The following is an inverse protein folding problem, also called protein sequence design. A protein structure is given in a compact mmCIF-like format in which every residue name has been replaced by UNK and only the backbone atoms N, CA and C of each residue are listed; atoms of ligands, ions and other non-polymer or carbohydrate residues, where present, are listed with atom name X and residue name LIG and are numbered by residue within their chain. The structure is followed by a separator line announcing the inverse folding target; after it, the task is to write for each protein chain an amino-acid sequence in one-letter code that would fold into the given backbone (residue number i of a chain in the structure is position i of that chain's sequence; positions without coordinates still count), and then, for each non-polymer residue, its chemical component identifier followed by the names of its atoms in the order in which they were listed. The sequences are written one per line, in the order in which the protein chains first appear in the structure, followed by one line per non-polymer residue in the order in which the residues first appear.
data_IF_535174422706
#
_entry.id   IF_535174422706
#
_cell.length_a   1.000
_cell.length_b   1.000
_cell.length_c   1.000
_cell.angle_alpha   90.00
_cell.angle_beta   90.00
_cell.angle_gamma   90.00
#
_symmetry.space_group_name_H-M   'P 1'
#
loop_
_entity.id
_entity.type
_entity.pdbx_description
1 polymer ?
#
# COMPACT_ATOMS: atom_id res chain seq x y z
N UNK A 1 -17.62 -1.50 -10.05
CA UNK A 1 -16.22 -2.00 -9.92
C UNK A 1 -15.26 -1.50 -10.83
N UNK A 2 -14.21 -0.29 -10.92
CA UNK A 2 -13.70 -0.07 -11.71
C UNK A 2 -11.98 -1.29 -11.90
N UNK A 3 -11.56 -1.30 -10.24
CA UNK A 3 -10.33 -2.34 -10.12
C UNK A 3 -10.33 -2.83 -8.97
N UNK A 4 -9.64 -4.08 -8.64
CA UNK A 4 -9.71 -4.63 -6.84
C UNK A 4 -8.26 -4.64 -6.91
N UNK A 5 -7.60 -4.06 -5.76
CA UNK A 5 -6.55 -4.17 -4.82
C UNK A 5 -6.18 -5.69 -4.78
N UNK A 6 -5.45 -6.61 -4.63
CA UNK A 6 -4.93 -8.32 -3.88
C UNK A 6 -3.86 -7.71 -3.41
N UNK A 7 -4.20 -8.48 -2.19
CA UNK A 7 -3.07 -8.58 -0.54
C UNK A 7 -2.01 -9.92 -1.33
N UNK A 8 -0.91 -9.24 -1.78
CA UNK A 8 0.09 -10.30 -2.33
C UNK A 8 1.40 -10.61 -1.40
N UNK A 9 1.45 -9.73 -0.67
CA UNK A 9 2.23 -10.04 0.94
C UNK A 9 1.59 -8.92 2.03
N UNK A 10 1.76 -9.50 2.81
CA UNK A 10 1.19 -8.46 4.38
C UNK A 10 2.09 -8.63 5.12
N UNK A 11 2.29 -8.22 6.30
CA UNK A 11 3.03 -8.20 7.64
C UNK A 11 3.52 -9.20 8.05
N UNK A 12 3.10 -10.20 7.81
CA UNK A 12 3.54 -11.57 7.92
C UNK A 12 4.89 -12.18 7.36
N UNK A 13 4.98 -11.72 6.03
CA UNK A 13 5.71 -11.87 5.00
C UNK A 13 5.22 -13.48 4.35
N UNK A 14 4.26 -13.48 4.16
CA UNK A 14 3.22 -14.85 3.49
C UNK A 14 3.09 -14.00 1.80
N UNK A 15 4.53 -14.67 0.89
CA UNK A 15 3.60 -14.63 -0.33
C UNK A 15 2.67 -15.53 -1.21
N UNK A 16 1.39 -14.19 -1.51
CA UNK A 16 0.54 -15.17 -2.05
C UNK A 16 0.61 -15.43 -3.87
N UNK A 17 1.44 -15.59 -3.96
CA UNK A 17 1.80 -15.83 -5.63
C UNK A 17 3.11 -16.81 -5.42
N UNK A 18 3.57 -17.93 -6.42
CA UNK A 18 5.04 -18.62 -6.77
C UNK A 18 5.84 -17.65 -6.97
N UNK A 19 6.94 -17.42 -5.71
CA UNK A 19 7.99 -16.25 -5.97
C UNK A 19 9.18 -17.73 -5.80
N UNK A 20 9.94 -17.01 -6.49
CA UNK A 20 11.49 -17.79 -5.94
C UNK A 20 12.54 -17.39 -5.07
N UNK A 21 12.16 -16.36 -4.58
CA UNK A 21 13.13 -15.38 -3.22
C UNK A 21 12.23 -16.03 -2.48
N UNK A 22 11.42 -16.98 -1.87
CA UNK A 22 11.37 -17.44 -0.48
C UNK A 22 10.55 -18.72 -0.85
N UNK A 23 10.59 -19.33 -0.17
CA UNK A 23 9.92 -20.67 0.70
C UNK A 23 8.52 -20.49 1.44
N UNK A 24 9.09 -19.12 2.09
CA UNK A 24 7.36 -18.78 2.51
C UNK A 24 6.56 -18.36 1.71
N UNK A 25 6.04 -18.62 0.72
CA UNK A 25 5.01 -18.34 0.02
C UNK A 25 3.77 -19.81 -0.61
N UNK A 26 2.49 -19.76 -0.94
CA UNK A 26 1.69 -20.12 -1.30
C UNK A 26 2.30 -21.67 -2.31
N UNK A 27 3.14 -21.50 -3.12
CA UNK A 27 3.84 -22.74 -3.48
C UNK A 27 4.16 -23.88 -2.56
N UNK A 28 4.55 -23.22 -1.40
CA UNK A 28 5.43 -24.06 0.15
C UNK A 28 3.71 -24.79 0.86
N UNK A 29 3.08 -24.30 0.63
CA UNK A 29 1.89 -24.72 1.20
C UNK A 29 1.34 -25.65 1.01
N UNK A 30 0.19 -25.95 1.49
CA UNK A 30 -0.95 -27.38 1.47
C UNK A 30 -2.18 -26.75 -0.02
N UNK A 31 -2.30 -25.63 -0.31
CA UNK A 31 -2.70 -24.63 -1.10
C UNK A 31 -1.87 -24.47 -2.27
N UNK A 32 -1.15 -25.16 -2.79
CA UNK A 32 -0.31 -24.60 -4.36
C UNK A 32 -1.10 -23.73 -5.44
N UNK A 33 -1.72 -22.76 -5.01
CA UNK A 33 -2.46 -21.90 -6.04
C UNK A 33 -1.87 -20.62 -6.22
N UNK A 34 -1.13 -19.95 -7.30
CA UNK A 34 -1.29 -18.58 -7.00
C UNK A 34 -2.40 -18.03 -6.97
N UNK A 35 -2.85 -17.33 -5.71
CA UNK A 35 -4.05 -16.36 -5.79
C UNK A 35 -3.77 -15.24 -6.52
N UNK A 36 -2.22 -14.62 -7.06
CA UNK A 36 -2.50 -13.53 -7.94
C UNK A 36 -2.91 -13.54 -8.88
N UNK A 37 -2.76 -14.89 -9.57
CA UNK A 37 -2.52 -15.12 -10.80
C UNK A 37 -4.00 -15.64 -11.10
N UNK A 38 -4.89 -15.90 -10.35
CA UNK A 38 -6.15 -16.69 -10.27
C UNK A 38 -7.16 -14.92 -10.16
N UNK A 39 -6.74 -14.24 -9.76
CA UNK A 39 -7.59 -12.84 -9.30
C UNK A 39 -7.26 -12.10 -10.33
N UNK A 40 -5.84 -12.42 -11.21
CA UNK A 40 -5.59 -11.35 -12.53
C UNK A 40 -6.29 -12.20 -13.63
N UNK A 41 -6.33 -13.50 -13.64
CA UNK A 41 -7.25 -14.05 -14.66
C UNK A 41 -9.04 -13.32 -15.02
N UNK A 42 -9.57 -13.72 -13.68
CA UNK A 42 -10.76 -13.20 -13.15
C UNK A 42 -11.09 -11.75 -13.37
N UNK A 43 -10.07 -11.17 -13.19
CA UNK A 43 -10.06 -10.00 -13.43
C UNK A 43 -10.38 -9.21 -15.10
N UNK A 44 -9.18 -10.04 -15.82
CA UNK A 44 -9.18 -10.28 -17.35
C UNK A 44 -10.42 -10.52 -18.05
N UNK A 45 -10.70 -11.59 -16.82
CA UNK A 45 -12.38 -12.46 -17.94
C UNK A 45 -13.58 -11.27 -17.67
N UNK A 46 -13.10 -10.10 -16.53
CA UNK A 46 -14.72 -9.76 -16.22
C UNK A 46 -14.72 -7.96 -15.98
N UNK A 47 -13.16 -7.41 -16.98
CA UNK A 47 -12.94 -6.53 -17.18
C UNK A 47 -12.61 -5.44 -15.92
N UNK A 48 -12.35 -5.90 -15.42
CA UNK A 48 -11.68 -5.22 -13.92
C UNK A 48 -10.17 -5.14 -13.99
N UNK A 49 -9.70 -4.09 -13.38
CA UNK A 49 -8.44 -3.32 -13.43
C UNK A 49 -7.23 -4.28 -12.29
N UNK A 50 -6.74 -4.58 -12.54
CA UNK A 50 -5.75 -5.08 -11.26
C UNK A 50 -4.75 -3.77 -10.56
N UNK A 51 -4.61 -4.26 -8.97
CA UNK A 51 -3.84 -3.57 -8.08
C UNK A 51 -3.22 -4.06 -7.45
N UNK A 52 -2.03 -3.74 -6.95
CA UNK A 52 -1.35 -5.15 -5.63
C UNK A 52 -0.84 -4.20 -4.66
N UNK A 53 -1.11 -4.86 -3.51
CA UNK A 53 -0.85 -4.29 -2.27
C UNK A 53 0.33 -4.94 -1.92
N UNK A 54 1.15 -4.33 -1.57
CA UNK A 54 2.40 -5.01 -0.77
C UNK A 54 2.75 -4.25 0.52
N UNK A 55 3.19 -5.29 1.65
CA UNK A 55 3.89 -4.75 2.63
C UNK A 55 4.96 -4.40 2.69
N UNK A 56 5.77 -2.91 3.07
CA UNK A 56 7.27 -2.77 3.44
C UNK A 56 7.65 -3.61 4.67
N UNK A 57 6.45 -3.90 5.64
CA UNK A 57 6.91 -4.50 6.94
C UNK A 57 7.15 -6.36 6.74
N UNK A 58 8.20 -6.57 6.95
CA UNK A 58 7.99 -8.43 7.03
C UNK A 58 8.85 -8.72 8.36
N UNK A 59 7.77 -10.04 8.98
CA UNK A 59 7.92 -10.10 9.98
C UNK A 59 8.79 -11.83 10.14
N UNK A 60 9.21 -11.99 8.91
CA UNK A 60 9.58 -13.33 8.81
C UNK A 60 10.91 -13.23 7.86
N UNK A 61 10.76 -12.72 7.15
CA UNK A 61 12.18 -12.51 6.57
C UNK A 61 13.33 -12.16 7.24
N UNK A 62 14.40 -12.94 6.99
CA UNK A 62 15.79 -12.56 7.92
C UNK A 62 16.47 -11.59 7.44
N UNK A 63 16.55 -11.20 6.44
CA UNK A 63 17.46 -10.32 6.01
C UNK A 63 17.08 -8.59 6.42
N UNK A 64 15.54 -8.65 6.39
CA UNK A 64 14.75 -7.52 7.39
C UNK A 64 15.71 -6.19 7.93
N UNK A 65 16.28 -6.48 8.72
CA UNK A 65 17.33 -5.89 9.93
C UNK A 65 18.02 -4.68 8.79
N UNK A 66 18.91 -5.69 7.16
CA UNK A 66 19.79 -5.10 6.60
C UNK A 66 19.11 -4.26 5.64
N UNK A 67 18.67 -3.09 5.82
CA UNK A 67 18.35 -2.03 4.78
C UNK A 67 18.77 -2.27 3.11
N UNK A 68 20.06 -2.23 2.85
CA UNK A 68 20.44 -3.09 1.67
C UNK A 68 19.99 -3.96 1.41
N UNK A 69 19.96 -5.03 1.43
CA UNK A 69 19.65 -7.12 1.42
C UNK A 69 17.73 -7.08 1.36
N UNK A 70 17.10 -6.09 2.47
CA UNK A 70 15.90 -5.96 2.17
C UNK A 70 15.36 -5.32 1.42
N UNK A 71 15.80 -3.93 0.58
CA UNK A 71 15.93 -3.38 -0.33
C UNK A 71 15.75 -4.35 -1.77
N UNK A 72 17.07 -4.80 -1.74
CA UNK A 72 17.20 -6.22 -3.38
C UNK A 72 16.17 -7.45 -2.89
N UNK A 73 15.39 -7.57 -1.96
CA UNK A 73 14.55 -9.33 -1.74
C UNK A 73 13.34 -8.39 -1.97
N UNK A 74 12.93 -6.79 -1.57
CA UNK A 74 11.35 -6.38 -1.90
C UNK A 74 11.57 -6.07 -3.88
N UNK A 75 13.23 -5.63 -4.12
CA UNK A 75 13.19 -5.59 -5.24
C UNK A 75 12.77 -6.58 -6.77
N UNK A 76 13.35 -7.56 -5.84
CA UNK A 76 13.18 -9.13 -6.63
C UNK A 76 11.72 -9.50 -6.52
N UNK A 77 10.90 -9.36 -5.30
CA UNK A 77 9.41 -9.87 -5.32
C UNK A 77 8.80 -8.68 -6.22
N UNK A 78 8.77 -7.73 -6.45
CA UNK A 78 8.32 -6.57 -7.05
C UNK A 78 8.58 -6.68 -8.79
N UNK A 79 10.08 -7.31 -9.16
CA UNK A 79 10.32 -7.77 -10.54
C UNK A 79 9.24 -8.70 -10.87
N UNK A 80 8.92 -9.90 -9.76
CA UNK A 80 8.02 -11.07 -10.25
C UNK A 80 6.79 -10.46 -10.59
N UNK A 81 6.50 -9.78 -9.38
CA UNK A 81 4.82 -9.20 -9.63
C UNK A 81 4.59 -8.43 -10.88
N UNK A 82 5.67 -7.15 -11.26
CA UNK A 82 5.47 -6.05 -12.37
C UNK A 82 6.27 -6.74 -14.05
N UNK A 83 6.36 -7.97 -14.00
CA UNK A 83 7.12 -8.39 -15.21
C UNK A 83 6.02 -8.99 -16.21
N UNK A 84 5.01 -8.79 -15.59
CA UNK A 84 3.85 -8.84 -17.30
C UNK A 84 3.25 -10.39 -16.84
N UNK A 85 3.64 -11.30 -16.14
CA UNK A 85 2.52 -12.52 -15.91
C UNK A 85 1.35 -12.64 -15.60
N UNK A 86 1.67 -11.26 -14.54
CA UNK A 86 -0.48 -11.07 -14.18
C UNK A 86 -1.20 -10.27 -15.06
N UNK A 87 -0.38 -9.35 -16.43
CA UNK A 87 -1.20 -8.16 -16.81
C UNK A 87 -0.70 -7.11 -16.59
N UNK A 88 -1.19 -5.90 -16.91
CA UNK A 88 -1.39 -4.50 -16.33
C UNK A 88 -1.64 -4.66 -15.04
N UNK A 89 -0.61 -3.92 -14.58
CA UNK A 89 -1.04 -3.34 -13.27
C UNK A 89 -0.65 -1.67 -13.07
N UNK A 90 -2.18 -1.44 -12.66
CA UNK A 90 -2.87 -0.04 -12.06
C UNK A 90 -2.34 0.73 -11.37
N UNK A 91 -2.16 -0.40 -10.22
CA UNK A 91 -1.54 0.91 -8.70
C UNK A 91 -1.11 -0.35 -7.91
N UNK A 92 -0.03 -0.07 -7.28
CA UNK A 92 0.89 -0.66 -6.19
C UNK A 92 0.49 0.08 -4.95
N UNK A 93 -0.08 -0.64 -3.89
CA UNK A 93 0.06 0.10 -2.55
C UNK A 93 0.96 -0.29 -1.90
N UNK A 94 1.68 0.46 -1.24
CA UNK A 94 2.87 0.01 -0.09
C UNK A 94 2.11 0.52 1.33
N UNK A 95 2.52 -0.61 1.94
CA UNK A 95 1.77 -0.39 3.20
C UNK A 95 3.30 -0.76 4.56
N UNK A 96 2.68 -0.72 5.98
CA UNK A 96 4.16 -1.13 6.74
C UNK A 96 5.33 -0.32 7.23
N UNK A 97 5.17 0.74 6.55
CA UNK A 97 6.00 2.56 6.44
C UNK A 97 6.39 2.50 7.74
N UNK A 98 5.74 2.61 8.66
CA UNK A 98 6.15 2.71 10.23
C UNK A 98 6.57 2.21 11.07
N UNK A 99 7.37 1.37 10.87
CA UNK A 99 8.64 -0.67 11.84
C UNK A 99 9.83 0.58 11.19
N UNK A 100 10.00 1.34 10.40
CA UNK A 100 11.42 2.00 10.13
C UNK A 100 11.32 3.29 9.62
N UNK A 101 12.31 4.01 9.37
CA UNK A 101 12.79 5.63 9.02
C UNK A 101 12.24 5.03 7.72
N UNK A 102 12.03 6.24 6.84
CA UNK A 102 11.35 6.64 5.69
C UNK A 102 12.82 6.33 4.89
N UNK A 103 13.98 6.58 4.95
CA UNK A 103 15.09 6.84 4.39
C UNK A 103 15.59 4.87 3.88
N UNK A 104 14.93 3.66 5.33
CA UNK A 104 15.26 2.60 5.11
C UNK A 104 14.72 2.08 3.89
N UNK A 105 13.72 2.07 3.60
CA UNK A 105 12.67 1.73 2.53
C UNK A 105 13.03 1.95 0.95
N UNK A 106 14.45 2.72 0.85
CA UNK A 106 14.77 3.00 -0.57
C UNK A 106 13.83 3.15 -1.39
N UNK A 107 12.74 3.64 -1.03
CA UNK A 107 11.20 3.86 -1.83
C UNK A 107 11.96 4.77 -3.63
N UNK A 108 13.24 5.28 -3.97
CA UNK A 108 13.39 6.04 -5.26
C UNK A 108 13.90 4.40 -6.07
N UNK A 109 14.04 3.13 -5.51
CA UNK A 109 14.70 2.13 -6.04
C UNK A 109 13.30 1.22 -6.44
N UNK A 110 12.23 1.10 -5.31
CA UNK A 110 11.34 0.47 -5.80
C UNK A 110 10.38 1.03 -6.73
N UNK A 111 10.58 2.38 -6.88
CA UNK A 111 9.51 3.46 -7.42
C UNK A 111 10.44 3.30 -9.13
N UNK A 112 11.56 3.25 -9.46
CA UNK A 112 11.79 3.01 -10.48
C UNK A 112 11.62 2.23 -10.85
N UNK A 113 12.39 0.57 -10.41
CA UNK A 113 11.88 -0.50 -10.47
C UNK A 113 10.42 -0.60 -11.28
N UNK A 114 9.59 -0.58 -10.53
CA UNK A 114 7.89 -0.29 -11.08
C UNK A 114 7.68 0.29 -11.81
N UNK A 115 8.36 1.52 -12.15
CA UNK A 115 7.97 2.37 -13.11
C UNK A 115 8.61 2.35 -14.48
N UNK A 116 9.72 1.48 -14.06
CA UNK A 116 10.28 0.63 -15.34
C UNK A 116 9.54 -0.54 -15.97
N UNK A 117 8.99 -1.38 -15.28
CA UNK A 117 8.39 -2.25 -15.81
C UNK A 117 7.18 -1.86 -16.14
N UNK A 118 6.16 -1.15 -15.20
CA UNK A 118 5.02 -1.17 -15.36
C UNK A 118 4.72 0.88 -15.63
N UNK A 119 5.61 1.06 -16.35
CA UNK A 119 5.13 2.77 -16.61
C UNK A 119 3.93 3.60 -16.29
N UNK A 120 2.94 3.00 -16.46
CA UNK A 120 1.75 3.83 -15.57
C UNK A 120 0.74 2.96 -14.76
N UNK A 121 1.78 2.37 -13.87
CA UNK A 121 1.11 1.91 -12.22
C UNK A 121 1.10 2.97 -11.53
N UNK A 122 0.45 3.24 -11.03
CA UNK A 122 0.07 4.37 -9.90
C UNK A 122 0.58 3.64 -8.49
N UNK A 123 1.60 4.28 -7.89
CA UNK A 123 2.30 3.95 -7.08
C UNK A 123 2.03 4.86 -5.53
N UNK A 124 1.17 4.54 -5.00
CA UNK A 124 0.88 5.00 -3.25
C UNK A 124 1.05 4.37 -1.97
N UNK A 125 2.14 4.92 -0.89
CA UNK A 125 2.82 4.52 0.12
C UNK A 125 2.19 4.95 1.46
N UNK A 126 1.20 4.10 2.22
CA UNK A 126 0.64 4.61 3.05
C UNK A 126 1.32 5.35 4.05
N UNK A 127 0.18 6.51 5.01
CA UNK A 127 0.77 7.36 5.59
C UNK A 127 1.88 8.31 4.88
N UNK A 128 1.34 8.52 3.70
CA UNK A 128 2.39 9.53 2.35
C UNK A 128 2.87 11.17 3.01
N UNK A 129 1.80 11.95 3.64
CA UNK A 129 1.65 12.79 4.26
C UNK A 129 2.31 12.98 5.66
N UNK A 130 3.46 14.07 5.61
CA UNK A 130 4.04 13.88 7.19
C UNK A 130 5.62 14.75 7.23
N UNK A 131 5.57 14.90 8.44
CA UNK A 131 7.36 15.20 8.67
C UNK A 131 8.07 13.80 9.14
N UNK A 132 8.85 14.20 9.18
CA UNK A 132 9.37 12.34 9.94
C UNK A 132 10.69 13.20 10.50
N UNK A 133 11.12 12.64 11.37
CA UNK A 133 12.29 12.94 12.05
C UNK A 133 13.25 11.43 11.98
N UNK A 134 14.39 11.76 10.72
CA UNK A 134 15.07 11.41 10.43
C UNK A 134 16.50 11.14 11.21
N UNK A 135 16.80 11.86 12.65
CA UNK A 135 17.77 11.74 13.57
C UNK A 135 17.55 10.19 14.82
N UNK A 136 15.97 10.17 14.87
CA UNK A 136 15.76 8.94 15.71
C UNK A 136 15.33 8.19 14.82
N UNK A 137 14.86 7.80 14.14
CA UNK A 137 13.97 6.93 13.29
C UNK A 137 13.03 6.44 13.95
N UNK A 138 12.19 7.20 14.64
CA UNK A 138 11.14 6.64 15.31
C UNK A 138 9.68 7.06 14.53
N UNK A 139 9.42 5.99 14.31
CA UNK A 139 7.77 6.38 13.96
C UNK A 139 7.13 6.96 14.83
N UNK A 140 6.26 7.88 14.69
CA UNK A 140 5.35 8.21 15.52
C UNK A 140 5.47 9.58 15.91
N UNK A 141 6.69 10.17 16.04
CA UNK A 141 6.89 11.40 17.09
C UNK A 141 6.15 12.53 16.51
N UNK A 142 5.54 12.41 15.08
CA UNK A 142 4.79 13.19 14.78
C UNK A 142 3.90 12.36 13.17
N UNK A 143 2.87 11.51 14.11
CA UNK A 143 1.51 11.00 13.49
C UNK A 143 0.58 12.56 12.64
N UNK A 144 0.89 12.64 11.99
CA UNK A 144 0.42 13.61 11.15
C UNK A 144 -1.13 14.50 11.43
N UNK A 145 -1.18 15.39 11.68
CA UNK A 145 -2.48 15.85 12.14
C UNK A 145 -3.81 15.69 11.47
N UNK A 146 -4.71 15.08 11.61
CA UNK A 146 -5.82 15.23 11.10
C UNK A 146 -6.55 16.01 10.14
N UNK A 147 -5.36 17.01 10.32
CA UNK A 147 -6.12 18.33 9.30
C UNK A 147 -4.17 18.98 8.41
N UNK A 148 -4.27 18.27 7.42
CA UNK A 148 -3.43 18.71 6.38
C UNK A 148 -3.43 19.89 5.66
N UNK A 149 -2.39 21.02 5.89
CA UNK A 149 -2.55 21.82 5.25
C UNK A 149 -1.69 22.03 4.00
N UNK A 150 -2.13 23.15 3.13
CA UNK A 150 -1.37 23.64 2.12
C UNK A 150 0.28 23.85 2.19
N UNK A 151 0.79 22.71 1.29
CA UNK A 151 2.22 22.42 1.20
C UNK A 151 3.03 21.77 2.44
N UNK A 152 2.34 20.94 3.24
CA UNK A 152 2.92 20.03 3.99
C UNK A 152 3.81 19.28 3.29
N UNK A 153 4.33 18.70 4.14
CA UNK A 153 5.84 17.88 3.35
C UNK A 153 5.03 16.87 3.17
N UNK A 154 5.33 15.86 1.79
CA UNK A 154 5.23 14.55 1.60
C UNK A 154 6.97 13.41 2.37
N UNK A 155 6.29 12.76 3.11
CA UNK A 155 7.01 12.07 3.64
C UNK A 155 7.22 10.75 3.34
N UNK A 156 6.57 10.07 2.89
CA UNK A 156 6.95 9.36 1.52
C UNK A 156 7.23 9.13 0.38
N UNK A 157 8.17 9.66 -0.28
CA UNK A 157 8.56 10.14 -1.46
C UNK A 157 9.21 9.01 -1.96
N UNK A 158 9.37 8.86 -3.39
CA UNK A 158 8.42 9.11 -4.36
C UNK A 158 6.99 8.07 -4.29
N UNK A 159 5.92 9.07 -4.72
CA UNK A 159 4.65 8.39 -4.42
C UNK A 159 3.71 8.80 -5.63
N UNK A 160 2.54 8.79 -6.00
CA UNK A 160 1.60 9.35 -6.90
C UNK A 160 0.22 9.91 -6.61
N UNK A 161 0.04 9.50 -5.76
CA UNK A 161 -0.81 9.84 -4.47
C UNK A 161 -0.65 9.70 -2.97
N UNK A 162 -1.63 10.83 -2.35
CA UNK A 162 -1.83 10.76 -1.38
C UNK A 162 -2.58 9.23 -0.60
N UNK A 163 -2.13 8.45 0.60
CA UNK A 163 -2.73 7.43 1.27
C UNK A 163 -2.62 7.78 2.50
N UNK A 164 -3.51 7.21 3.49
CA UNK A 164 -3.64 7.31 4.77
C UNK A 164 -4.93 6.74 5.31
N UNK A 165 -4.96 5.19 5.49
CA UNK A 165 -5.41 4.43 5.98
C UNK A 165 -5.20 4.50 7.96
N UNK A 166 -6.03 4.19 8.43
CA UNK A 166 -7.45 4.36 8.28
C UNK A 166 -8.51 6.00 8.28
N UNK A 167 -7.63 6.69 7.82
CA UNK A 167 -8.34 8.01 8.34
C UNK A 167 -8.52 8.80 6.92
N UNK A 168 -9.99 8.76 7.39
CA UNK A 168 -10.84 9.70 6.33
C UNK A 168 -10.40 11.03 5.93
N UNK A 169 -10.80 11.41 4.49
CA UNK A 169 -10.17 12.79 3.89
C UNK A 169 -11.42 13.34 4.16
N UNK A 170 -10.87 14.91 4.32
CA UNK A 170 -12.14 16.20 4.19
C UNK A 170 -12.19 16.72 3.11
N UNK A 171 -13.58 17.12 2.79
CA UNK A 171 -13.25 18.14 1.69
C UNK A 171 -12.58 19.37 1.18
N UNK A 172 -11.96 20.23 2.37
CA UNK A 172 -10.61 20.91 2.46
C UNK A 172 -9.68 20.35 2.61
N UNK A 173 -9.31 18.57 2.65
CA UNK A 173 -8.02 18.90 2.20
C UNK A 173 -7.48 19.16 1.03
N UNK A 174 -6.42 19.62 1.61
CA UNK A 174 -4.98 20.28 0.23
C UNK A 174 -4.75 19.16 -0.80
N UNK A 175 -4.30 19.52 -2.11
CA UNK A 175 -3.54 18.49 -3.03
C UNK A 175 -2.45 19.20 -3.31
N UNK A 176 -2.16 19.88 -3.12
CA UNK A 176 -0.82 20.60 -2.70
C UNK A 176 0.21 20.31 -2.10
N UNK A 177 1.13 19.59 -1.94
CA UNK A 177 1.94 19.41 -0.88
C UNK A 177 3.26 19.56 -1.43
N UNK A 178 4.87 19.55 -0.40
CA UNK A 178 6.30 19.77 -1.24
C UNK A 178 6.88 18.55 -0.57
N UNK A 179 7.74 18.53 -1.26
CA UNK A 179 8.94 17.53 -0.85
C UNK A 179 10.66 18.44 -1.91
N UNK A 180 11.40 18.23 -0.90
CA UNK A 180 12.71 19.11 -0.90
C UNK A 180 12.51 20.28 -1.82
N UNK A 181 11.15 21.42 -1.41
CA UNK A 181 10.90 22.61 -1.59
C UNK A 181 10.49 22.99 -3.19
N UNK A 182 9.63 21.56 -3.44
CA UNK A 182 9.42 21.77 -4.69
C UNK A 182 7.61 20.88 -4.74
N UNK A 183 7.01 21.51 -5.40
CA UNK A 183 5.03 21.32 -4.90
C UNK A 183 5.09 20.27 -6.41
N UNK A 184 3.95 19.08 -5.72
CA UNK A 184 3.98 18.22 -5.62
C UNK A 184 2.12 18.08 -5.58
N UNK A 185 1.39 17.95 -6.88
CA UNK A 185 0.03 17.36 -6.92
C UNK A 185 -0.63 15.80 -6.55
N UNK A 186 -1.10 16.03 -5.48
CA UNK A 186 -1.40 14.47 -4.74
C UNK A 186 -3.11 13.87 -4.78
N UNK A 187 -3.47 13.37 -5.14
CA UNK A 187 -4.38 13.37 -4.96
C UNK A 187 -4.83 12.21 -4.66
N UNK A 188 -5.92 11.88 -3.71
CA UNK A 188 -6.46 11.00 -2.99
C UNK A 188 -7.01 9.79 -2.88
N UNK A 189 -6.16 9.01 -2.16
CA UNK A 189 -6.90 7.38 -2.19
C UNK A 189 -7.10 7.29 -0.64
N UNK A 190 -8.52 6.30 -0.22
CA UNK A 190 -9.17 6.35 1.09
C UNK A 190 -9.60 5.04 1.00
N UNK A 191 -9.46 4.06 2.07
CA UNK A 191 -9.55 3.13 2.51
C UNK A 191 -10.56 2.69 3.01
N UNK A 192 -11.76 2.66 3.31
CA UNK A 192 -13.53 2.27 3.85
C UNK A 192 -12.71 1.24 4.62
N UNK A 193 -13.16 0.44 5.77
CA UNK A 193 -13.11 -0.69 6.51
C UNK A 193 -14.27 -0.64 6.66
N UNK A 194 -15.44 -1.91 6.10
CA UNK A 194 -16.32 -2.75 6.25
C UNK A 194 -16.62 -2.88 7.86
N UNK A 195 -15.77 -2.67 9.11
CA UNK A 195 -16.10 -3.02 10.03
C UNK A 195 -15.80 -1.88 10.65
N UNK A 196 -16.87 -1.42 11.88
CA UNK A 196 -16.88 -0.37 12.79
C UNK A 196 -15.51 0.26 13.17
N UNK A 197 -14.96 -1.15 13.85
CA UNK A 197 -13.68 -0.95 14.67
C UNK A 197 -12.28 -1.65 14.01
N UNK A 198 -12.45 -0.80 12.42
CA UNK A 198 -11.02 -1.77 11.68
C UNK A 198 -10.56 -2.93 12.10
N UNK A 199 -11.42 -3.79 11.85
CA UNK A 199 -11.03 -5.10 11.90
C UNK A 199 -11.06 -5.75 10.75
N UNK A 200 -9.01 -5.21 10.28
CA UNK A 200 -9.28 -5.86 9.04
C UNK A 200 -8.65 -7.18 8.69
N UNK A 201 -8.96 -8.12 9.66
CA UNK A 201 -8.71 -9.44 9.75
C UNK A 201 -10.19 -10.10 9.91
N UNK A 202 -10.09 -10.91 9.27
CA UNK A 202 -10.90 -12.53 10.01
C UNK A 202 -10.51 -13.39 11.21
N UNK A 203 -11.01 -12.91 12.27
CA UNK A 203 -10.98 -13.48 13.27
C UNK A 203 -12.32 -13.94 14.43
N UNK A 204 -11.87 -14.55 15.20
CA UNK A 204 -13.66 -15.54 16.03
C UNK A 204 -13.86 -14.00 16.70
N UNK A 205 -12.69 -13.62 17.68
CA UNK A 205 -13.06 -12.49 18.67
C UNK A 205 -13.98 -11.83 18.06
N UNK A 206 -13.27 -11.10 16.99
CA UNK A 206 -14.11 -10.09 15.91
C UNK A 206 -15.25 -10.77 15.58
N UNK A 207 -16.01 -11.85 15.69
CA UNK A 207 -17.31 -11.86 14.92
C UNK A 207 -18.20 -11.33 15.15
N UNK A 208 -18.61 -10.83 16.47
CA UNK A 208 -19.39 -10.14 17.23
C UNK A 208 -19.21 -8.97 16.47
N UNK A 209 -18.04 -7.98 15.88
CA UNK A 209 -18.12 -6.36 15.89
C UNK A 209 -19.08 -6.01 14.77
N UNK A 210 -19.97 -5.12 14.98
CA UNK A 210 -20.73 -4.35 13.98
C UNK A 210 -19.57 -4.26 12.38
N UNK A 211 -20.44 -4.54 11.67
CA UNK A 211 -20.51 -3.82 9.68
C UNK A 211 -20.57 -2.58 10.31
N UNK A 212 -20.23 -1.74 9.46
CA UNK A 212 -20.84 -0.50 8.91
C UNK A 212 -21.87 -0.09 8.61
N UNK A 213 -22.70 0.25 8.38
CA UNK A 213 -23.98 0.34 7.45
C UNK A 213 -24.10 1.11 6.94
N UNK A 214 -25.01 0.94 5.85
CA UNK A 214 -25.23 1.42 4.64
C UNK A 214 -25.37 2.81 4.23
N UNK A 215 -25.74 3.25 5.10
CA UNK A 215 -25.87 4.66 5.21
C UNK A 215 -24.24 5.45 5.52
N UNK A 216 -23.55 5.08 5.95
CA UNK A 216 -22.70 5.73 6.63
C UNK A 216 -21.20 5.27 5.75
N UNK A 217 -21.73 4.02 5.01
CA UNK A 217 -20.40 4.25 3.84
C UNK A 217 -21.07 5.06 2.61
N UNK A 218 -21.98 5.21 2.30
CA UNK A 218 -22.67 5.49 1.32
C UNK A 218 -22.20 7.59 1.64
N UNK A 219 -22.54 7.53 2.84
CA UNK A 219 -21.83 9.33 3.18
C UNK A 219 -20.72 9.28 2.80
N UNK A 220 -19.86 8.47 3.39
CA UNK A 220 -17.91 8.50 3.09
C UNK A 220 -17.88 8.54 1.88
N UNK A 221 -18.67 8.00 1.32
CA UNK A 221 -18.09 8.02 -0.37
C UNK A 221 -18.54 9.06 -1.10
N UNK A 222 -19.46 9.57 -0.17
CA UNK A 222 -19.81 11.22 -1.07
C UNK A 222 -19.02 12.31 -0.66
N UNK A 223 -17.91 12.05 0.56
CA UNK A 223 -17.64 12.80 1.13
C UNK A 223 -15.87 12.82 -0.68
N UNK A 224 -15.71 11.51 -0.42
CA UNK A 224 -14.39 11.44 -1.55
C UNK A 224 -15.34 11.71 -2.51
N UNK A 225 -15.98 11.76 -3.00
CA UNK A 225 -16.63 12.70 -4.95
C UNK A 225 -16.50 13.71 -4.53
N UNK A 226 -16.34 14.50 -3.33
CA UNK A 226 -16.06 16.16 -3.74
C UNK A 226 -14.98 16.45 -3.44
N UNK A 227 -14.19 15.50 -2.87
CA UNK A 227 -12.53 15.80 -3.09
C UNK A 227 -11.64 15.42 -3.85
#
# INVERSE_FOLDING_TARGET
MNYVIVITKHHDGFCMWDTHTTDYCINSSQNKTDVVAEVAKACKKHGVKLGLYYSLWDRHEKCYPDDEAYADYMIAHLTELMDGRYGEIVELWLDGEWDKPCRSWQLDRIYNTVKTLQPKCQIGVNQTIGEFNDETGAPGERYLPVNYQENDPIRMFPSDFRLWDPNMCREDDPKIYTFNGEKYYMPFEQTICSRKDFSWFYCDIYADKPMMDKEEIIRNYKILEKT
#
